data_IF_562958959939
#
_entry.id   IF_562958959939
#
_cell.length_a   1.000
_cell.length_b   1.000
_cell.length_c   1.000
_cell.angle_alpha   90.00
_cell.angle_beta   90.00
_cell.angle_gamma   90.00
#
_symmetry.space_group_name_H-M   'P 1'
#
loop_
_entity.id
_entity.type
_entity.pdbx_description
1 polymer ?
#
# COMPACT_ATOMS: atom_id res chain seq x y z
N UNK A 1 4.90 15.78 14.94
CA UNK A 1 5.02 16.33 13.37
C UNK A 1 4.29 15.05 12.93
N UNK A 2 2.90 15.34 11.82
CA UNK A 2 2.98 14.73 11.21
C UNK A 2 3.98 13.85 9.95
N UNK A 3 3.78 12.65 9.80
CA UNK A 3 4.68 12.00 9.07
C UNK A 3 3.95 11.66 7.28
N UNK A 4 4.16 12.44 6.53
CA UNK A 4 3.33 12.56 5.18
C UNK A 4 4.12 11.61 4.56
N UNK A 5 3.54 10.07 4.10
CA UNK A 5 4.00 9.07 3.35
C UNK A 5 3.39 8.95 1.86
N UNK A 6 4.06 9.79 1.09
CA UNK A 6 4.01 10.11 -0.23
C UNK A 6 4.30 8.80 -1.27
N UNK A 7 3.92 8.88 -2.17
CA UNK A 7 3.75 7.60 -3.28
C UNK A 7 5.54 7.09 -3.57
N UNK A 8 6.11 8.00 -3.44
CA UNK A 8 7.54 7.64 -3.44
C UNK A 8 8.16 7.31 -2.46
N UNK A 9 7.45 7.30 -1.54
CA UNK A 9 8.44 7.02 0.07
C UNK A 9 7.85 5.51 0.26
N UNK A 10 6.58 5.31 -0.04
CA UNK A 10 5.66 4.06 -0.17
C UNK A 10 6.33 2.98 -1.04
N UNK A 11 6.29 3.48 -2.14
CA UNK A 11 7.16 2.59 -3.61
C UNK A 11 8.83 2.21 -2.69
N UNK A 12 9.70 3.14 -2.04
CA UNK A 12 10.74 2.79 -1.88
C UNK A 12 10.92 1.60 -0.79
N UNK A 13 9.93 1.40 -0.01
CA UNK A 13 9.44 0.60 1.54
C UNK A 13 8.97 -0.29 0.99
N UNK A 14 8.64 -0.57 -0.37
CA UNK A 14 8.18 -2.03 -0.75
C UNK A 14 6.34 -1.79 -0.07
N UNK A 15 5.66 -1.37 0.25
CA UNK A 15 4.77 -1.23 1.30
C UNK A 15 3.38 -1.87 0.35
N UNK A 16 3.21 -2.72 1.36
CA UNK A 16 1.75 -3.37 1.26
C UNK A 16 0.81 -2.70 2.63
N UNK A 17 -0.21 -2.79 1.79
CA UNK A 17 -1.82 -2.03 2.44
C UNK A 17 -2.54 -2.93 2.59
N UNK A 18 -3.08 -3.27 3.66
CA UNK A 18 -4.51 -4.34 3.94
C UNK A 18 -5.68 -3.11 4.52
N UNK A 19 -6.68 -3.27 3.30
CA UNK A 19 -7.87 -2.57 3.79
C UNK A 19 -8.33 -2.68 4.23
N UNK A 20 -8.53 -3.79 4.53
CA UNK A 20 -9.58 -4.62 5.47
C UNK A 20 -9.17 -4.41 6.67
N UNK A 21 -7.66 -5.03 6.87
CA UNK A 21 -7.22 -4.90 8.62
C UNK A 21 -6.83 -3.33 8.85
N UNK A 22 -6.89 -2.67 7.75
CA UNK A 22 -6.60 -1.62 8.25
C UNK A 22 -4.95 -0.83 8.73
N UNK A 23 -3.87 -1.47 7.94
CA UNK A 23 -2.66 -2.30 8.19
C UNK A 23 -2.04 -1.84 6.73
N UNK A 24 -0.60 -0.90 7.21
CA UNK A 24 0.46 -0.92 6.46
C UNK A 24 2.15 -1.63 6.90
N UNK A 25 2.06 -2.26 6.24
CA UNK A 25 3.39 -2.96 6.31
C UNK A 25 4.72 -2.43 4.85
N UNK A 26 5.66 -1.83 5.87
CA UNK A 26 6.94 -1.73 5.02
C UNK A 26 7.79 -2.52 5.07
N UNK A 27 8.46 -2.99 4.21
CA UNK A 27 9.41 -3.84 3.72
C UNK A 27 10.84 -2.90 3.99
N UNK A 28 11.70 -3.62 4.74
CA UNK A 28 12.99 -3.02 4.71
C UNK A 28 14.26 -4.39 4.28
N UNK A 29 14.62 -4.56 3.43
CA UNK A 29 15.80 -5.43 3.68
C UNK A 29 14.60 -7.22 4.08
N UNK A 30 15.61 -7.62 4.65
CA UNK A 30 14.42 -8.96 5.30
C UNK A 30 13.59 -8.88 6.46
N UNK A 31 13.54 -7.61 6.66
CA UNK A 31 12.44 -7.07 8.18
C UNK A 31 11.08 -6.39 7.50
N UNK A 32 10.38 -6.56 8.32
CA UNK A 32 8.99 -6.06 8.01
C UNK A 32 8.30 -4.96 9.44
N UNK A 33 8.00 -4.06 9.29
CA UNK A 33 7.62 -3.11 10.17
C UNK A 33 6.07 -2.72 9.75
N UNK A 34 4.79 -3.18 10.60
CA UNK A 34 3.76 -2.95 10.75
C UNK A 34 2.89 -2.50 11.05
N UNK A 35 2.57 -1.09 11.05
CA UNK A 35 1.39 -0.15 11.40
C UNK A 35 0.03 -0.39 11.28
N UNK A 36 -0.66 -0.39 12.20
CA UNK A 36 -1.91 -0.01 12.52
C UNK A 36 -2.42 1.61 12.10
N UNK A 37 -2.89 1.59 10.99
CA UNK A 37 -3.34 3.01 10.65
C UNK A 37 -4.66 3.29 11.06
N UNK A 38 -5.45 2.26 11.47
CA UNK A 38 -6.50 3.01 11.87
C UNK A 38 -6.86 3.40 13.13
N UNK A 39 -5.97 2.69 14.24
CA UNK A 39 -6.06 2.93 15.49
C UNK A 39 -4.67 4.21 15.90
N UNK A 40 -3.90 4.49 15.10
CA UNK A 40 -3.17 5.59 14.90
C UNK A 40 -4.00 6.84 14.14
N UNK A 41 -5.10 6.75 13.52
CA UNK A 41 -5.29 8.18 12.92
C UNK A 41 -6.62 8.46 14.37
N UNK A 42 -7.27 7.04 15.04
CA UNK A 42 -8.18 7.79 16.14
C UNK A 42 -7.57 8.28 17.13
N UNK A 43 -5.79 8.36 17.37
CA UNK A 43 -5.53 9.40 18.53
C UNK A 43 -4.99 10.40 17.61
N UNK A 44 -5.36 10.93 16.58
CA UNK A 44 -4.81 12.11 16.10
C UNK A 44 -6.04 12.80 16.21
N UNK A 45 -6.85 12.90 16.75
CA UNK A 45 -8.16 14.08 16.74
C UNK A 45 -9.00 14.39 15.43
N UNK A 46 -9.88 14.86 15.03
CA UNK A 46 -10.64 15.03 14.01
C UNK A 46 -10.83 14.52 12.79
N UNK A 47 -10.97 13.65 12.29
CA UNK A 47 -10.69 12.98 11.28
C UNK A 47 -10.25 13.99 9.77
N UNK A 48 -9.59 13.95 9.31
CA UNK A 48 -9.36 14.85 7.91
C UNK A 48 -10.16 14.77 7.22
N UNK A 49 -11.16 15.95 6.68
CA UNK A 49 -11.83 14.97 5.08
C UNK A 49 -11.73 15.00 4.03
N UNK A 50 -10.55 14.80 3.89
CA UNK A 50 -10.10 14.18 2.38
C UNK A 50 -9.58 12.64 2.19
N UNK A 51 -9.92 11.91 1.76
CA UNK A 51 -9.72 11.19 1.10
C UNK A 51 -9.64 10.92 -0.53
N UNK A 52 -9.00 10.74 -1.17
CA UNK A 52 -8.94 11.03 -2.74
C UNK A 52 -8.22 9.55 -3.30
N UNK A 53 -9.57 8.76 -3.49
CA UNK A 53 -9.22 7.31 -4.31
C UNK A 53 -9.18 7.62 -5.41
N UNK A 54 -7.90 7.60 -6.41
CA UNK A 54 -8.09 7.25 -8.23
C UNK A 54 -7.70 5.99 -8.25
N UNK A 55 -8.40 5.46 -9.32
CA UNK A 55 -8.57 3.91 -9.81
C UNK A 55 -7.52 4.13 -10.65
N UNK A 56 -6.05 3.36 -10.86
CA UNK A 56 -5.11 3.68 -12.22
C UNK A 56 -5.64 2.00 -12.57
N UNK A 57 -6.10 1.98 -13.66
CA UNK A 57 -6.92 1.02 -14.45
C UNK A 57 -5.47 0.54 -15.60
N UNK A 58 -4.25 -0.20 -15.10
CA UNK A 58 -3.20 -0.53 -16.46
C UNK A 58 -2.35 -1.89 -16.04
N UNK A 59 -2.10 -2.81 -16.35
CA UNK A 59 -2.43 -3.56 -17.98
C UNK A 59 -2.73 -4.86 -17.43
N UNK A 60 -3.76 -5.54 -18.06
CA UNK A 60 -4.10 -7.07 -18.25
C UNK A 60 -2.33 -8.41 -18.98
N UNK A 61 -1.79 -8.43 -18.18
CA UNK A 61 -0.81 -9.35 -18.81
C UNK A 61 -1.54 -10.47 -19.17
N UNK A 62 -1.80 -10.65 -20.18
CA UNK A 62 -2.65 -11.94 -21.06
C UNK A 62 -0.79 -12.61 -20.78
N UNK A 63 -0.53 -13.34 -19.84
CA UNK A 63 0.19 -14.90 -19.57
C UNK A 63 -0.52 -15.49 -20.72
N UNK A 64 0.30 -15.57 -22.29
CA UNK A 64 0.08 -16.68 -23.55
C UNK A 64 1.14 -17.69 -22.51
N UNK A 65 0.69 -18.89 -22.54
CA UNK A 65 1.12 -20.15 -22.20
C UNK A 65 2.00 -20.32 -23.31
N UNK A 66 3.28 -20.55 -23.54
CA UNK A 66 4.30 -20.80 -24.48
C UNK A 66 3.71 -21.98 -24.68
N UNK A 67 3.23 -22.47 -25.92
CA UNK A 67 3.22 -23.93 -26.49
C UNK A 67 4.33 -24.96 -26.15
N UNK A 68 4.72 -25.46 -25.00
CA UNK A 68 5.36 -26.13 -25.33
C UNK A 68 5.10 -27.76 -26.09
N UNK A 69 6.17 -27.79 -27.18
CA UNK A 69 6.30 -28.51 -28.63
C UNK A 69 5.45 -30.30 -27.65
N UNK A 70 4.54 -30.64 -28.62
CA UNK A 70 4.67 -31.57 -29.27
C UNK A 70 3.56 -31.83 -30.64
#
# INVERSE_FOLDING_TARGET
>A
VPLLLGRPFLATGRTLIDVEMGELMLRLDDEHVCFKVFEAMRSYGETPECFKVEVVEEVVMDAKEEEWEH
#
